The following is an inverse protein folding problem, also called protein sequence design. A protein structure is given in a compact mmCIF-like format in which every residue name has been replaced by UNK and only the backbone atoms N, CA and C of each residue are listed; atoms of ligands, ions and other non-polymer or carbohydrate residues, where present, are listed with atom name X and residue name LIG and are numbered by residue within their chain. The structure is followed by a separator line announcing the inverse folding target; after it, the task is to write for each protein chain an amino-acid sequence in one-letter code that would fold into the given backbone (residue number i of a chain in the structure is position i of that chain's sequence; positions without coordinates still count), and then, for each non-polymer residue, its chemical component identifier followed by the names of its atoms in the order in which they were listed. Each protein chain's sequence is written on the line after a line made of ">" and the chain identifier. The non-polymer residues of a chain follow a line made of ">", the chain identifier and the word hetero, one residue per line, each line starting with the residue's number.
data_IF_035638167415
#
_entry.id   IF_035638167415
#
_cell.length_a   1.000
_cell.length_b   1.000
_cell.length_c   1.000
_cell.angle_alpha   90.00
_cell.angle_beta   90.00
_cell.angle_gamma   90.00
#
_symmetry.space_group_name_H-M   'P 1'
#
loop_
_entity.id
_entity.type
_entity.pdbx_description
1 polymer ?
#
# COMPACT_ATOMS: atom_id res chain seq x y z
N UNK A 1 -6.78 6.60 -16.26
CA UNK A 1 -6.35 5.38 -15.56
C UNK A 1 -5.62 6.02 -14.57
N UNK A 2 -4.02 6.23 -15.21
CA UNK A 2 -3.54 7.03 -13.85
C UNK A 2 -3.99 7.94 -13.48
N UNK A 3 -4.61 8.67 -13.67
CA UNK A 3 -5.17 10.30 -12.95
C UNK A 3 -6.18 9.48 -11.27
N UNK A 4 -6.80 8.64 -12.03
CA UNK A 4 -7.69 7.77 -10.66
C UNK A 4 -7.24 7.07 -9.63
N UNK A 5 -5.73 6.78 -10.53
CA UNK A 5 -4.87 5.86 -9.27
C UNK A 5 -4.19 6.77 -8.80
N UNK A 6 -4.01 8.33 -8.94
CA UNK A 6 -3.71 9.10 -8.31
C UNK A 6 -4.51 9.81 -7.67
N UNK A 7 -5.82 10.03 -7.83
CA UNK A 7 -6.70 10.53 -6.93
C UNK A 7 -6.69 9.78 -5.50
N UNK A 8 -6.82 8.16 -6.06
CA UNK A 8 -6.83 7.36 -5.02
C UNK A 8 -5.44 7.39 -4.09
N UNK A 9 -4.13 7.14 -4.21
CA UNK A 9 -3.46 7.77 -3.35
C UNK A 9 -2.97 8.80 -2.61
N UNK A 10 -3.82 10.41 -3.21
CA UNK A 10 -4.23 11.18 -2.50
C UNK A 10 -4.79 10.94 -1.88
N UNK A 11 -5.85 10.00 -1.58
CA UNK A 11 -6.57 9.92 -0.89
C UNK A 11 -6.74 9.19 0.49
N UNK A 12 -5.88 8.20 0.16
CA UNK A 12 -4.97 7.31 1.40
C UNK A 12 -3.90 7.55 1.87
N UNK A 13 -3.38 8.35 1.34
CA UNK A 13 -2.00 9.43 1.86
C UNK A 13 -3.06 10.57 2.99
N UNK A 14 -3.90 10.86 2.26
CA UNK A 14 -4.45 12.04 3.02
C UNK A 14 -4.99 11.10 4.12
N UNK A 15 -5.34 9.79 4.56
CA UNK A 15 -6.43 9.42 5.40
C UNK A 15 -5.35 8.39 6.51
N UNK A 16 -4.37 8.45 5.64
CA UNK A 16 -3.21 7.44 6.82
C UNK A 16 -1.49 8.65 6.94
N UNK A 17 -1.25 9.45 6.87
CA UNK A 17 -0.12 9.65 6.72
C UNK A 17 1.16 9.45 7.45
N UNK A 18 0.73 9.05 8.71
CA UNK A 18 2.15 8.52 9.28
C UNK A 18 2.33 6.69 8.78
N UNK A 19 1.08 5.86 7.78
CA UNK A 19 1.27 4.70 8.12
C UNK A 19 2.15 4.85 6.56
N UNK A 20 1.90 5.96 5.38
CA UNK A 20 2.60 5.74 3.98
C UNK A 20 3.66 6.38 3.70
N UNK A 21 4.59 5.07 3.72
CA UNK A 21 6.47 5.66 3.68
C UNK A 21 6.16 6.43 2.34
N UNK A 22 5.65 5.33 0.92
CA UNK A 22 5.78 6.33 -0.03
C UNK A 22 4.36 5.52 -0.82
N UNK A 23 4.29 6.76 -2.17
CA UNK A 23 3.64 6.05 -3.59
C UNK A 23 3.88 6.08 -4.44
N UNK A 24 4.37 4.95 -5.34
CA UNK A 24 4.83 5.14 -6.79
C UNK A 24 3.09 4.27 -7.66
N UNK A 25 3.40 4.77 -8.90
CA UNK A 25 2.79 4.17 -10.26
C UNK A 25 3.49 4.36 -11.01
N UNK A 26 3.85 2.65 -11.34
CA UNK A 26 4.78 2.25 -12.47
C UNK A 26 3.67 1.17 -12.79
N UNK A 27 3.67 0.86 -14.65
CA UNK A 27 2.90 -0.26 -15.28
C UNK A 27 1.71 0.12 -14.90
N UNK A 28 0.84 0.39 -14.97
CA UNK A 28 -0.25 1.06 -15.07
C UNK A 28 -0.70 0.47 -13.26
N UNK A 29 0.05 0.13 -12.16
CA UNK A 29 -0.57 -0.20 -10.79
C UNK A 29 0.06 0.82 -9.68
N UNK A 30 -0.90 0.90 -9.10
CA UNK A 30 -0.88 1.82 -7.43
C UNK A 30 -0.02 0.85 -6.58
N UNK A 31 1.20 1.21 -5.87
CA UNK A 31 1.83 1.07 -5.20
C UNK A 31 1.89 1.57 -3.79
N UNK A 32 1.81 1.32 -2.80
CA UNK A 32 2.29 1.99 -1.71
C UNK A 32 3.09 1.12 -0.37
N UNK A 33 4.03 1.96 -0.67
CA UNK A 33 4.71 1.32 0.90
C UNK A 33 4.61 1.96 2.15
N UNK A 34 4.12 0.83 3.33
CA UNK A 34 3.61 1.44 4.46
C UNK A 34 4.73 0.92 5.74
N UNK A 35 4.75 0.98 6.73
CA UNK A 35 5.22 0.75 8.07
C UNK A 35 4.69 -0.27 8.72
N UNK A 36 5.59 -1.63 8.88
CA UNK A 36 5.50 -2.49 9.07
C UNK A 36 4.17 -2.24 10.59
N UNK A 37 4.43 -1.64 11.41
CA UNK A 37 3.84 -1.43 12.76
C UNK A 37 1.97 -1.06 12.52
N UNK A 38 2.19 -0.11 11.13
CA UNK A 38 0.39 0.35 10.56
C UNK A 38 -0.14 -0.94 9.83
N UNK A 39 0.46 -1.75 9.32
CA UNK A 39 0.73 -2.99 8.23
C UNK A 39 -1.00 -2.90 8.44
N UNK A 40 -1.68 -3.98 9.34
CA UNK A 40 -2.62 -4.82 9.93
C UNK A 40 -3.94 -3.58 10.16
N UNK A 41 -3.87 -2.54 10.84
CA UNK A 41 -4.70 -1.02 11.09
C UNK A 41 -4.82 -0.95 9.52
N UNK A 42 -4.16 -0.61 8.52
CA UNK A 42 -3.65 0.01 6.91
C UNK A 42 -5.06 -0.86 6.41
N UNK A 43 -4.59 -2.73 6.31
CA UNK A 43 -5.55 -3.44 5.62
C UNK A 43 -7.18 -2.93 6.23
N UNK A 44 -7.19 -3.03 7.16
CA UNK A 44 -8.88 -2.83 7.76
C UNK A 44 -9.48 -1.43 7.34
N UNK A 45 -8.31 -0.52 6.92
CA UNK A 45 -8.62 1.19 6.19
C UNK A 45 -9.16 0.39 4.84
N UNK A 46 -8.00 0.06 4.01
CA UNK A 46 -8.67 -0.35 2.96
C UNK A 46 -9.60 -1.05 2.68
N UNK A 47 -10.49 -2.42 3.69
CA UNK A 47 -11.32 -2.67 3.77
C UNK A 47 -12.46 -1.71 4.43
N UNK A 48 -12.76 -0.86 5.05
CA UNK A 48 -13.50 -0.50 5.36
C UNK A 48 -14.10 0.91 5.14
N UNK A 49 -12.89 1.20 4.47
CA UNK A 49 -12.98 2.84 3.72
C UNK A 49 -13.82 2.97 2.33
N UNK A 50 -14.61 3.75 2.46
CA UNK A 50 -16.52 4.15 1.13
C UNK A 50 -15.40 4.32 0.09
N UNK A 51 -14.91 4.83 -0.38
CA UNK A 51 -13.60 5.48 -1.30
C UNK A 51 -12.71 4.13 -2.16
N UNK A 52 -12.31 3.23 -0.76
CA UNK A 52 -10.87 1.94 -1.11
C UNK A 52 -12.07 0.44 -1.26
N UNK A 53 -12.80 0.65 -0.67
CA UNK A 53 -13.16 -0.31 -0.62
C UNK A 53 -12.63 -2.13 -1.16
N UNK A 54 -11.39 -2.70 -0.45
CA UNK A 54 -10.66 -3.16 -1.01
C UNK A 54 -10.77 -4.70 -0.29
N UNK A 55 -11.65 -5.22 -0.48
CA UNK A 55 -12.85 -6.63 0.08
C UNK A 55 -12.05 -8.14 -0.05
N UNK A 56 -11.35 -8.00 -1.14
CA UNK A 56 -10.74 -9.44 -1.48
C UNK A 56 -9.27 -8.98 -1.50
N UNK A 57 -8.62 -10.22 -0.46
CA UNK A 57 -7.00 -10.63 -0.45
C UNK A 57 -6.80 -11.06 -1.51
N UNK A 58 -5.69 -11.18 -2.49
CA UNK A 58 -5.64 -11.60 -3.86
C UNK A 58 -4.48 -12.38 -3.67
N UNK A 59 -3.38 -12.10 -2.60
CA UNK A 59 -2.18 -12.93 -2.43
C UNK A 59 -1.04 -11.96 -1.41
N UNK A 60 -0.20 -12.67 -0.66
CA UNK A 60 0.51 -12.44 0.06
C UNK A 60 1.73 -12.76 -0.40
N UNK A 61 2.64 -12.29 -0.84
CA UNK A 61 4.34 -12.78 -0.62
C UNK A 61 5.84 -12.22 -0.02
N UNK A 62 6.76 -12.79 -0.58
CA UNK A 62 8.32 -11.92 0.36
C UNK A 62 8.85 -11.72 -1.28
N UNK A 63 9.82 -11.09 -1.11
CA UNK A 63 11.08 -10.87 -1.31
C UNK A 63 11.73 -10.33 -1.01
N UNK A 64 12.89 -11.56 -1.30
CA UNK A 64 14.56 -11.21 -0.04
C UNK A 64 14.61 -10.82 -1.47
N UNK A 65 16.04 -9.67 -0.59
CA UNK A 65 16.61 -9.16 -0.97
C UNK A 65 18.47 -9.04 0.01
N UNK A 66 18.80 -9.48 -0.67
CA UNK A 66 20.07 -10.56 0.66
C UNK A 66 21.36 -9.11 1.02
N UNK A 67 21.41 -7.99 -0.08
CA UNK A 67 22.49 -6.87 0.50
C UNK A 67 21.58 -5.93 1.35
N UNK A 68 20.29 -5.95 1.30
CA UNK A 68 19.59 -4.84 2.59
C UNK A 68 19.76 -5.20 4.14
N UNK A 69 19.89 -4.26 4.74
CA UNK A 69 20.24 -4.40 6.34
C UNK A 69 18.31 -5.13 6.73
N UNK A 70 17.27 -4.47 5.94
CA UNK A 70 16.13 -4.88 5.76
C UNK A 70 15.89 -5.80 4.42
N UNK A 71 16.44 -7.27 4.88
CA UNK A 71 16.42 -7.85 4.23
C UNK A 71 15.06 -8.57 3.13
N UNK A 72 13.71 -8.62 3.98
CA UNK A 72 12.88 -8.71 3.29
C UNK A 72 11.70 -7.65 3.14
N UNK A 73 11.66 -7.51 1.85
CA UNK A 73 10.07 -6.93 1.54
C UNK A 73 8.76 -7.96 1.49
N UNK A 74 7.83 -7.32 2.26
CA UNK A 74 6.43 -8.44 2.57
C UNK A 74 5.39 -7.79 1.61
N UNK A 75 4.90 -8.23 0.43
CA UNK A 75 3.56 -7.41 -0.38
C UNK A 75 2.17 -8.37 -0.44
#
# INVERSE_FOLDING_TARGET
>A
MTEQLRELAAHITAARPDSVVSTEIAYGELNLTVTPAALVAFCDFLKSDQTCRFSTLVDITGIDWPERAKRFDVV
#
